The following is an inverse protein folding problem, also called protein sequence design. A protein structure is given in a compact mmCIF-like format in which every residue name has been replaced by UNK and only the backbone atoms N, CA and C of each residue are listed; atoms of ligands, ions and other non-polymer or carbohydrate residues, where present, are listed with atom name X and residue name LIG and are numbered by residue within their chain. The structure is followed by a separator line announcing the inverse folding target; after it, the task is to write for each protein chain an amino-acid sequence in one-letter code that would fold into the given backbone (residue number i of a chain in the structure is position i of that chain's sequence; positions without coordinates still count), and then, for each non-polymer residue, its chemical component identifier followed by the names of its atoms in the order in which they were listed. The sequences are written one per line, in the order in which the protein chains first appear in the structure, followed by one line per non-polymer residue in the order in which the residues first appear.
data_IF_608334412735
#
_entry.id   IF_608334412735
#
_cell.length_a   1.000
_cell.length_b   1.000
_cell.length_c   1.000
_cell.angle_alpha   90.00
_cell.angle_beta   90.00
_cell.angle_gamma   90.00
#
_symmetry.space_group_name_H-M   'P 1'
#
loop_
_entity.id
_entity.type
_entity.pdbx_description
1 polymer ?
#
# COMPACT_ATOMS: atom_id res chain seq x y z
N UNK A 1 -11.89 24.49 3.52
CA UNK A 1 -11.62 23.65 4.65
C UNK A 1 -11.62 22.04 4.14
N UNK A 2 -10.69 21.19 4.44
CA UNK A 2 -10.72 19.85 4.10
C UNK A 2 -11.87 19.05 4.27
N UNK A 3 -12.28 17.95 3.64
CA UNK A 3 -13.86 17.79 3.84
C UNK A 3 -13.26 16.51 4.86
N UNK A 4 -14.08 16.33 6.08
CA UNK A 4 -13.45 15.19 7.01
C UNK A 4 -14.70 14.37 7.21
N UNK A 5 -16.14 14.96 6.92
CA UNK A 5 -17.28 13.92 6.84
C UNK A 5 -17.97 14.15 5.57
N UNK A 6 -18.59 13.30 5.29
CA UNK A 6 -19.20 13.25 4.04
C UNK A 6 -20.88 12.87 4.30
N UNK A 7 -21.81 13.39 3.87
CA UNK A 7 -23.35 12.73 3.95
C UNK A 7 -23.28 11.43 3.00
N UNK A 8 -23.97 10.76 2.86
CA UNK A 8 -23.98 9.11 1.75
C UNK A 8 -25.22 10.40 1.02
N UNK A 9 -26.17 10.94 0.91
CA UNK A 9 -27.08 12.02 -0.03
C UNK A 9 -26.31 12.76 -1.21
N UNK A 10 -25.37 13.02 -0.52
CA UNK A 10 -24.37 14.08 -0.89
C UNK A 10 -22.95 13.53 -2.05
N UNK A 11 -22.91 11.88 -1.97
CA UNK A 11 -22.02 11.21 -3.22
C UNK A 11 -22.42 11.18 -4.26
N UNK A 12 -23.79 11.42 -5.01
CA UNK A 12 -23.82 11.69 -6.40
C UNK A 12 -23.47 12.90 -6.78
N UNK A 13 -23.27 14.38 -6.49
CA UNK A 13 -23.38 15.46 -6.61
C UNK A 13 -21.66 16.10 -6.38
N UNK A 14 -20.81 14.93 -5.39
CA UNK A 14 -19.36 14.80 -5.49
C UNK A 14 -18.93 14.10 -5.90
N UNK A 15 -19.47 13.31 -6.88
CA UNK A 15 -18.84 12.48 -7.95
C UNK A 15 -19.21 13.48 -9.38
N UNK A 16 -20.28 14.08 -9.52
CA UNK A 16 -20.26 14.77 -10.59
C UNK A 16 -19.18 16.32 -10.53
N UNK A 17 -19.02 16.87 -9.55
CA UNK A 17 -18.41 17.55 -9.47
C UNK A 17 -16.58 17.25 -9.59
N UNK A 18 -16.18 16.14 -9.32
CA UNK A 18 -14.98 15.69 -9.46
C UNK A 18 -14.72 15.45 -10.57
N UNK A 19 -15.53 14.83 -11.41
CA UNK A 19 -15.79 14.53 -13.05
C UNK A 19 -16.00 15.29 -13.83
N UNK A 20 -16.05 16.88 -13.26
CA UNK A 20 -15.87 18.04 -14.19
C UNK A 20 -14.61 18.54 -13.71
N UNK A 21 -14.41 18.66 -12.61
CA UNK A 21 -12.48 19.11 -12.42
C UNK A 21 -11.43 18.70 -13.10
N UNK A 22 -11.56 16.67 -13.07
CA UNK A 22 -10.55 15.84 -13.02
C UNK A 22 -10.86 15.46 -14.31
N UNK A 23 -11.92 15.49 -15.08
CA UNK A 23 -12.38 14.48 -16.11
C UNK A 23 -12.14 13.06 -16.18
N UNK A 24 -13.59 12.31 -16.41
CA UNK A 24 -13.51 10.69 -16.29
C UNK A 24 -12.81 9.90 -17.26
N UNK A 25 -12.28 10.59 -18.61
CA UNK A 25 -11.08 9.71 -19.19
C UNK A 25 -9.90 9.37 -18.80
N UNK A 26 -9.48 10.45 -17.16
CA UNK A 26 -8.28 9.43 -16.71
C UNK A 26 -8.54 8.17 -16.10
N UNK A 27 -9.36 8.26 -15.09
CA UNK A 27 -10.03 6.23 -14.32
C UNK A 27 -10.13 5.88 -15.25
N UNK A 28 -11.11 6.08 -16.34
CA UNK A 28 -11.19 5.09 -17.75
C UNK A 28 -10.52 4.22 -17.90
N UNK A 29 -9.76 5.64 -19.05
CA UNK A 29 -8.13 4.90 -19.30
C UNK A 29 -7.17 3.72 -18.79
N UNK A 30 -7.24 4.04 -17.26
CA UNK A 30 -6.59 3.35 -16.69
C UNK A 30 -7.29 2.21 -16.16
N UNK A 31 -8.62 2.00 -16.17
CA UNK A 31 -9.47 0.86 -15.91
C UNK A 31 -9.03 -0.35 -17.18
N UNK A 32 -9.15 0.30 -18.04
CA UNK A 32 -9.01 -0.42 -19.46
C UNK A 32 -8.05 -0.93 -19.51
N UNK A 33 -6.57 -0.42 -19.56
CA UNK A 33 -5.84 -0.75 -19.54
C UNK A 33 -5.16 -1.97 -18.81
N UNK A 34 -5.63 -1.41 -17.74
CA UNK A 34 -5.62 -2.34 -16.62
C UNK A 34 -6.73 -3.60 -16.74
N UNK A 35 -7.55 -3.77 -17.26
CA UNK A 35 -8.48 -4.57 -17.89
C UNK A 35 -7.78 -5.63 -19.17
N UNK A 36 -6.80 -4.81 -20.33
CA UNK A 36 -6.25 -5.42 -21.19
C UNK A 36 -5.11 -6.36 -20.69
N UNK A 37 -4.77 -5.57 -19.56
CA UNK A 37 -3.16 -6.51 -19.07
C UNK A 37 -4.16 -8.08 -18.47
N UNK A 38 -4.87 -7.61 -17.43
CA UNK A 38 -5.58 -9.15 -16.67
C UNK A 38 -6.01 -9.96 -18.14
N UNK A 39 -6.57 -9.39 -18.91
CA UNK A 39 -6.87 -10.18 -20.05
C UNK A 39 -5.28 -11.32 -20.59
N UNK A 40 -4.60 -10.28 -20.67
CA UNK A 40 -2.94 -11.30 -20.85
C UNK A 40 -2.96 -12.38 -20.18
N UNK A 41 -2.74 -11.67 -18.62
CA UNK A 41 -2.45 -12.45 -17.51
C UNK A 41 -3.59 -12.28 -16.67
N UNK A 42 -4.13 -13.36 -16.43
CA UNK A 42 -5.32 -12.93 -15.35
C UNK A 42 -5.12 -13.25 -13.95
N UNK A 43 -4.12 -13.61 -13.68
CA UNK A 43 -3.53 -13.67 -12.61
C UNK A 43 -3.36 -12.21 -11.91
N UNK A 44 -3.15 -11.18 -12.54
CA UNK A 44 -2.97 -9.81 -12.31
C UNK A 44 -3.96 -9.41 -11.62
N UNK A 45 -5.56 -9.95 -11.50
CA UNK A 45 -6.86 -9.42 -11.70
C UNK A 45 -6.52 -8.15 -10.10
N UNK A 46 -6.28 -9.37 -9.11
CA UNK A 46 -6.48 -8.93 -7.34
C UNK A 46 -5.55 -7.76 -7.70
N UNK A 47 -3.59 -7.72 -8.12
CA UNK A 47 -2.73 -7.09 -8.11
C UNK A 47 -3.21 -5.51 -8.56
N UNK A 48 -3.62 -5.84 -9.63
CA UNK A 48 -4.34 -4.55 -10.21
C UNK A 48 -5.38 -3.97 -10.08
N UNK A 49 -6.19 -4.53 -9.77
CA UNK A 49 -7.59 -4.22 -9.21
C UNK A 49 -7.09 -3.36 -7.71
N UNK A 50 -6.43 -3.93 -6.52
CA UNK A 50 -5.87 -3.18 -5.51
C UNK A 50 -5.00 -2.30 -5.77
N UNK A 51 -4.05 -1.81 -6.85
CA UNK A 51 -2.98 -0.95 -7.15
C UNK A 51 -3.97 0.38 -7.75
N UNK A 52 -5.01 -0.09 -8.34
CA UNK A 52 -5.74 0.90 -9.06
C UNK A 52 -7.28 1.08 -8.43
N UNK A 53 -7.40 0.43 -7.11
CA UNK A 53 -8.45 1.22 -6.10
C UNK A 53 -9.40 1.92 -6.69
N UNK A 54 -8.69 3.27 -6.56
CA UNK A 54 -9.51 4.31 -6.53
C UNK A 54 -10.14 4.50 -8.31
N UNK A 55 -9.50 4.08 -8.71
CA UNK A 55 -9.68 4.44 -10.75
C UNK A 55 -10.93 3.14 -10.97
N UNK A 56 -11.27 2.18 -10.30
CA UNK A 56 -12.05 1.29 -10.65
C UNK A 56 -13.48 1.19 -10.02
N UNK A 57 -13.09 2.50 -8.26
CA UNK A 57 -14.19 2.53 -8.19
C UNK A 57 -15.13 3.84 -8.71
N UNK A 58 -14.29 4.64 -8.87
CA UNK A 58 -14.84 5.96 -9.96
C UNK A 58 -15.36 5.06 -11.31
N UNK A 59 -14.94 4.35 -12.18
CA UNK A 59 -14.90 4.04 -13.13
C UNK A 59 -16.68 3.18 -12.91
N UNK A 60 -16.57 1.92 -11.88
CA UNK A 60 -18.25 1.67 -11.57
C UNK A 60 -18.85 2.91 -10.94
N UNK A 61 -19.05 3.85 -10.41
CA UNK A 61 -19.52 5.47 -10.27
C UNK A 61 -19.91 6.13 -11.64
N UNK A 62 -18.99 6.13 -12.78
CA UNK A 62 -19.12 6.50 -14.25
C UNK A 62 -20.40 5.11 -14.65
N UNK A 63 -19.85 4.20 -14.53
CA UNK A 63 -21.49 2.95 -14.99
C UNK A 63 -22.54 3.43 -14.53
N UNK A 64 -22.48 3.80 -13.19
CA UNK A 64 -23.82 3.56 -12.26
C UNK A 64 -24.63 5.51 -13.11
N UNK A 65 -24.00 5.97 -13.21
CA UNK A 65 -24.55 7.28 -13.75
C UNK A 65 -24.90 7.14 -14.90
N UNK A 66 -24.21 6.69 -16.17
CA UNK A 66 -24.21 6.26 -17.00
C UNK A 66 -25.46 5.23 -17.28
N UNK A 67 -25.78 4.10 -16.57
CA UNK A 67 -26.95 3.42 -16.37
C UNK A 67 -28.16 4.25 -15.92
N UNK A 68 -28.00 4.83 -15.19
CA UNK A 68 -29.11 5.09 -13.92
C UNK A 68 -29.65 6.75 -14.25
N UNK A 69 -28.52 7.51 -14.80
CA UNK A 69 -28.37 9.15 -14.46
C UNK A 69 -27.95 9.49 -13.36
N UNK A 70 -27.77 8.48 -12.07
CA UNK A 70 -27.14 9.19 -10.95
C UNK A 70 -26.78 7.93 -10.32
N UNK A 71 -25.83 7.86 -9.63
CA UNK A 71 -25.59 7.00 -8.15
C UNK A 71 -26.69 6.81 -7.67
N UNK A 72 -27.26 5.41 -7.24
CA UNK A 72 -28.33 5.00 -6.74
C UNK A 72 -27.72 4.68 -5.01
N UNK A 73 -29.16 5.22 -4.02
CA UNK A 73 -28.22 5.31 -3.08
C UNK A 73 -27.98 3.69 -1.90
N UNK A 74 -28.12 2.83 -2.30
CA UNK A 74 -27.63 1.54 -2.19
C UNK A 74 -26.51 1.75 -2.26
N UNK A 75 -26.26 1.85 -3.37
CA UNK A 75 -24.71 2.15 -3.88
C UNK A 75 -23.69 3.14 -3.51
N UNK A 76 -24.55 3.79 -2.46
CA UNK A 76 -23.65 5.60 -1.66
C UNK A 76 -23.47 5.09 -0.20
N UNK A 77 -24.07 3.57 -0.22
CA UNK A 77 -24.03 3.11 1.60
C UNK A 77 -23.10 2.15 0.83
N UNK A 78 -22.54 1.35 -0.04
CA UNK A 78 -21.46 0.44 -0.30
C UNK A 78 -20.07 0.89 0.05
N UNK A 79 -19.32 0.39 0.95
CA UNK A 79 -18.52 0.80 1.66
C UNK A 79 -17.00 0.27 0.96
N UNK A 80 -17.50 -0.55 0.00
CA UNK A 80 -16.35 -0.39 -1.42
C UNK A 80 -15.78 0.69 -2.06
N UNK A 81 -16.93 1.75 -2.06
CA UNK A 81 -16.61 2.79 -2.82
C UNK A 81 -15.88 4.29 -1.57
N UNK A 82 -16.23 3.90 -0.30
CA UNK A 82 -15.58 4.80 0.46
C UNK A 82 -14.24 5.60 0.04
N UNK A 83 -12.83 4.42 -0.36
CA UNK A 83 -11.75 4.67 -0.60
C UNK A 83 -11.69 5.89 -1.50
N UNK A 84 -12.65 6.08 -2.67
CA UNK A 84 -12.96 7.22 -3.91
C UNK A 84 -13.72 8.25 -3.65
N UNK A 85 -14.83 7.67 -2.46
CA UNK A 85 -15.62 9.28 -1.77
C UNK A 85 -14.67 10.26 -0.98
N UNK A 86 -14.23 9.74 -0.05
CA UNK A 86 -13.18 10.33 0.52
C UNK A 86 -11.89 10.57 -0.42
N UNK A 87 -11.50 9.99 -1.25
CA UNK A 87 -10.48 10.87 -2.13
C UNK A 87 -11.23 11.98 -3.21
N UNK A 88 -12.42 11.88 -3.69
CA UNK A 88 -12.74 12.92 -4.41
C UNK A 88 -13.14 13.99 -3.76
N UNK A 89 -13.72 14.00 -2.42
CA UNK A 89 -13.97 14.68 -1.28
C UNK A 89 -12.88 16.07 -0.88
N UNK A 90 -11.84 14.91 -0.68
CA UNK A 90 -10.86 15.89 -0.20
C UNK A 90 -9.76 16.40 -1.26
N UNK A 91 -10.13 16.27 -2.77
CA UNK A 91 -9.01 16.46 -3.80
C UNK A 91 -9.99 18.21 -4.35
N UNK A 92 -11.55 17.69 -4.27
CA UNK A 92 -11.70 18.68 -4.66
C UNK A 92 -12.03 19.77 -3.04
N UNK A 93 -11.79 19.97 -2.35
CA UNK A 93 -11.68 20.56 -1.12
C UNK A 93 -10.28 21.49 -1.19
N UNK A 94 -9.11 20.91 -1.90
CA UNK A 94 -8.09 21.36 -1.07
C UNK A 94 -8.06 22.08 -3.24
N UNK A 95 -8.50 22.05 -4.47
CA UNK A 95 -8.98 22.29 -5.53
C UNK A 95 -9.69 23.54 -5.54
N UNK A 96 -10.49 23.51 -4.41
CA UNK A 96 -11.19 24.79 -4.66
C UNK A 96 -10.91 25.57 -3.16
N UNK A 97 -10.42 25.42 -2.39
CA UNK A 97 -9.28 26.50 -1.48
C UNK A 97 -8.38 27.31 -1.94
N UNK A 98 -7.90 26.68 -3.51
CA UNK A 98 -6.46 27.53 -3.90
C UNK A 98 -6.37 27.94 -4.87
N UNK A 99 -5.75 29.37 -5.18
CA UNK A 99 -5.81 30.27 -6.31
C UNK A 99 -6.01 29.55 -7.50
N UNK A 100 -6.10 29.95 -8.57
CA UNK A 100 -6.56 29.58 -9.80
C UNK A 100 -5.06 28.77 -10.54
N UNK A 101 -3.73 29.36 -10.25
CA UNK A 101 -2.54 28.78 -11.05
C UNK A 101 -2.56 27.20 -9.93
N UNK A 102 -2.74 27.25 -8.59
CA UNK A 102 -2.46 26.20 -7.60
C UNK A 102 -3.32 25.27 -7.77
N UNK A 103 -4.59 25.81 -7.68
CA UNK A 103 -5.51 24.37 -7.92
C UNK A 103 -5.17 23.77 -9.52
N UNK A 104 -4.48 24.55 -10.40
CA UNK A 104 -3.80 23.96 -11.73
C UNK A 104 -3.00 22.78 -11.52
N UNK A 105 -1.96 23.17 -10.72
CA UNK A 105 -1.47 22.13 -10.05
C UNK A 105 -1.81 20.76 -9.25
N UNK A 106 -2.80 21.09 -8.62
CA UNK A 106 -3.59 19.73 -8.17
C UNK A 106 -3.93 19.00 -9.15
N UNK A 107 -4.83 19.64 -9.89
CA UNK A 107 -5.52 19.26 -10.51
C UNK A 107 -4.34 18.20 -11.73
N UNK A 108 -3.35 18.54 -11.93
CA UNK A 108 -2.27 18.08 -12.86
C UNK A 108 -2.12 16.77 -11.96
N UNK A 109 -1.81 16.90 -10.79
CA UNK A 109 -1.16 16.00 -9.42
C UNK A 109 -2.04 14.70 -9.32
N UNK A 110 -3.41 15.62 -9.55
CA UNK A 110 -4.43 14.11 -8.99
C UNK A 110 -4.49 12.92 -10.50
N UNK A 111 -4.61 14.11 -11.74
CA UNK A 111 -4.43 13.39 -13.30
C UNK A 111 -3.38 12.51 -13.27
N UNK A 112 -2.32 12.99 -12.70
CA UNK A 112 -1.13 12.13 -12.80
C UNK A 112 -0.92 10.55 -12.25
N UNK A 113 -1.50 10.92 -10.85
CA UNK A 113 -1.90 9.92 -10.06
C UNK A 113 -3.08 8.82 -10.48
N UNK A 114 -3.39 8.88 -11.52
CA UNK A 114 -4.44 7.70 -11.98
C UNK A 114 -3.30 6.36 -12.81
N UNK A 115 -2.14 7.57 -13.43
CA UNK A 115 -1.37 6.51 -14.45
C UNK A 115 -0.34 5.33 -13.45
N UNK A 116 -0.10 6.28 -12.00
CA UNK A 116 0.90 5.73 -11.46
C UNK A 116 0.16 5.52 -9.94
N UNK A 117 0.11 3.89 -9.52
CA UNK A 117 -0.09 4.02 -8.03
C UNK A 117 0.50 4.60 -7.13
N UNK A 118 1.85 4.77 -6.86
CA UNK A 118 2.68 5.43 -6.31
C UNK A 118 2.43 6.82 -6.02
N UNK A 119 1.76 7.31 -7.31
CA UNK A 119 1.94 9.10 -7.04
C UNK A 119 0.36 8.45 -6.02
N UNK A 120 -0.47 8.32 -6.86
CA UNK A 120 -2.24 8.19 -5.96
C UNK A 120 -1.77 7.89 -4.53
N UNK A 121 -0.51 6.58 -3.85
CA UNK A 121 -0.59 6.48 -2.34
C UNK A 121 -0.18 7.26 -2.04
N UNK A 122 1.16 8.21 -2.36
CA UNK A 122 1.74 9.41 -2.15
C UNK A 122 1.02 10.52 -1.70
N UNK A 123 -0.27 11.01 -2.75
CA UNK A 123 -1.30 12.09 -2.60
C UNK A 123 -2.22 11.36 -1.86
N UNK A 124 -3.05 9.96 -1.79
CA UNK A 124 -4.05 9.73 -0.61
C UNK A 124 -3.26 10.55 0.71
N UNK A 125 -1.70 9.71 0.88
CA UNK A 125 -0.50 9.99 1.83
C UNK A 125 -0.92 11.52 2.57
N UNK A 126 -1.25 12.26 1.65
CA UNK A 126 -0.72 13.27 2.27
C UNK A 126 -1.94 14.13 2.49
N UNK A 127 -3.25 13.65 1.98
CA UNK A 127 -4.52 13.93 2.28
C UNK A 127 -5.07 13.63 3.57
N UNK A 128 -4.69 12.42 3.86
CA UNK A 128 -5.09 11.63 4.80
C UNK A 128 -4.53 12.19 6.34
N UNK A 129 -2.73 12.40 6.25
CA UNK A 129 -2.29 13.63 7.18
C UNK A 129 -2.64 14.81 7.24
N UNK A 130 -2.85 15.44 6.32
CA UNK A 130 -3.82 16.69 6.26
C UNK A 130 -5.40 16.79 7.15
N UNK A 131 -6.30 15.65 6.30
CA UNK A 131 -7.41 15.57 7.34
C UNK A 131 -6.89 15.05 8.88
N UNK A 132 -6.10 14.35 9.33
CA UNK A 132 -5.71 13.87 10.66
C UNK A 132 -5.12 15.21 11.42
N UNK A 133 -4.95 16.16 11.19
CA UNK A 133 -4.87 17.60 12.08
C UNK A 133 -6.09 18.72 11.62
N UNK A 134 -6.57 18.57 10.38
CA UNK A 134 -7.64 19.16 10.58
C UNK A 134 -8.75 18.91 11.86
N UNK A 135 -9.09 17.86 11.63
CA UNK A 135 -9.79 17.06 12.79
C UNK A 135 -9.45 17.44 14.12
N UNK A 136 -8.39 18.00 14.37
CA UNK A 136 -7.99 18.47 15.60
C UNK A 136 -7.55 19.69 15.80
N UNK A 137 -8.57 20.82 14.71
CA UNK A 137 -8.93 21.99 14.87
C UNK A 137 -7.54 22.71 14.02
N UNK A 138 -6.26 22.06 13.80
CA UNK A 138 -5.45 22.68 13.31
C UNK A 138 -5.87 23.49 11.52
N UNK A 139 -4.53 24.26 11.70
CA UNK A 139 -5.02 25.06 10.09
C UNK A 139 -3.73 24.67 9.66
N UNK A 140 -3.54 23.76 8.27
CA UNK A 140 -3.03 23.17 7.39
C UNK A 140 -2.89 23.68 5.99
N UNK A 141 -1.54 24.62 5.61
CA UNK A 141 -1.54 24.53 4.19
C UNK A 141 -0.39 23.57 3.32
N UNK A 142 -0.28 24.03 2.30
CA UNK A 142 0.24 23.17 1.29
C UNK A 142 1.52 23.69 0.56
N UNK A 143 3.10 24.13 1.71
CA UNK A 143 4.03 24.64 0.71
C UNK A 143 4.51 24.47 -0.63
N UNK A 144 4.60 23.33 -0.66
CA UNK A 144 5.08 23.01 -2.14
C UNK A 144 4.31 23.23 -3.38
N UNK A 145 2.79 23.42 -2.86
CA UNK A 145 1.86 23.69 -4.37
C UNK A 145 2.06 25.34 -4.11
N UNK A 146 1.75 25.84 -3.09
CA UNK A 146 2.41 27.63 -3.26
C UNK A 146 3.50 28.27 -3.40
N UNK A 147 4.64 27.09 -3.42
CA UNK A 147 5.65 27.34 -3.78
C UNK A 147 6.49 27.88 -2.38
N UNK A 148 6.11 27.94 -1.25
CA UNK A 148 6.48 28.21 -0.44
C UNK A 148 7.64 27.71 0.61
N UNK A 149 8.06 25.78 0.49
CA UNK A 149 8.85 24.99 1.02
C UNK A 149 8.22 24.07 -0.13
N UNK A 150 9.50 23.33 0.29
CA UNK A 150 9.63 21.68 -0.40
C UNK A 150 8.85 20.52 0.59
N UNK A 151 8.74 20.54 1.48
CA UNK A 151 7.90 19.82 2.67
C UNK A 151 6.16 19.58 2.02
N UNK A 152 5.80 18.95 2.84
CA UNK A 152 3.95 18.40 1.84
C UNK A 152 3.02 19.45 2.69
N UNK A 153 2.94 19.65 3.80
CA UNK A 153 1.80 20.49 4.66
C UNK A 153 2.92 21.34 5.62
N UNK A 154 2.03 21.99 6.17
CA UNK A 154 2.67 23.15 7.13
C UNK A 154 1.32 23.22 7.79
N UNK A 155 1.18 22.70 9.54
CA UNK A 155 0.65 22.83 10.26
C UNK A 155 0.93 24.15 11.17
N UNK A 156 -0.14 25.36 10.72
CA UNK A 156 0.40 26.32 11.15
C UNK A 156 0.55 27.16 12.89
N UNK A 157 -0.56 26.55 13.06
CA UNK A 157 -1.32 26.98 14.90
C UNK A 157 -0.33 25.99 16.30
N UNK A 158 0.73 25.49 15.04
CA UNK A 158 1.30 24.68 16.57
C UNK A 158 2.77 25.18 16.75
N UNK A 159 3.29 25.02 18.10
CA UNK A 159 4.96 25.28 18.12
C UNK A 159 4.83 26.89 17.78
N UNK A 160 5.98 26.95 17.89
CA UNK A 160 6.84 28.55 17.13
C UNK A 160 7.26 28.06 15.58
N UNK A 161 6.65 28.94 14.99
CA UNK A 161 6.72 29.16 13.37
C UNK A 161 5.53 27.68 12.77
N UNK A 162 4.84 27.01 13.15
CA UNK A 162 4.36 25.81 12.49
C UNK A 162 5.57 24.75 12.72
N UNK A 163 4.28 23.21 12.28
CA UNK A 163 4.96 22.38 11.87
C UNK A 163 5.15 22.01 10.78
N UNK A 164 6.39 21.79 10.19
CA UNK A 164 6.72 21.49 8.55
C UNK A 164 6.07 19.60 8.79
N UNK A 165 5.60 18.82 7.97
CA UNK A 165 4.81 17.85 7.77
C UNK A 165 5.56 16.92 6.66
N UNK A 166 6.69 16.01 6.37
CA UNK A 166 6.75 15.37 5.60
C UNK A 166 5.99 14.14 5.14
N UNK A 167 5.33 13.74 4.25
CA UNK A 167 4.70 12.36 3.58
C UNK A 167 5.34 11.34 2.94
N UNK A 168 5.80 9.87 3.20
CA UNK A 168 6.25 9.35 2.37
C UNK A 168 5.26 8.07 2.36
N UNK A 169 4.84 7.48 1.37
CA UNK A 169 4.26 6.32 1.15
C UNK A 169 4.93 5.36 0.62
N UNK A 170 5.07 4.22 1.89
CA UNK A 170 5.74 3.23 1.64
C UNK A 170 5.28 1.75 0.67
N UNK A 171 5.77 1.43 -0.59
CA UNK A 171 5.51 0.75 -1.11
C UNK A 171 5.55 -0.74 -0.54
N UNK A 172 4.73 -1.98 -0.24
CA UNK A 172 5.16 -3.12 0.15
C UNK A 172 6.24 -4.14 -0.75
N UNK A 173 6.60 -3.54 -1.71
CA UNK A 173 7.93 -4.28 -2.01
C UNK A 173 9.18 -3.50 -1.73
N UNK A 174 9.41 -2.63 -1.33
CA UNK A 174 10.26 -1.82 -0.61
C UNK A 174 11.59 -2.71 -0.02
N UNK A 175 12.26 -2.65 -0.59
CA UNK A 175 13.59 -3.11 0.29
C UNK A 175 13.33 -4.39 -0.13
N UNK A 176 12.11 -5.34 -1.05
CA UNK A 176 11.96 -6.96 -1.00
C UNK A 176 12.78 -7.04 -2.20
N UNK A 177 12.98 -8.25 -2.15
CA UNK A 177 13.67 -8.85 -3.27
C UNK A 177 13.17 -9.61 -4.35
N UNK A 178 11.77 -10.12 -3.69
CA UNK A 178 11.12 -10.59 -4.90
C UNK A 178 9.92 -9.99 -4.78
N UNK A 179 9.34 -9.72 -5.81
CA UNK A 179 8.26 -8.82 -6.14
C UNK A 179 6.90 -9.53 -6.08
N UNK A 180 6.01 -8.78 -5.89
CA UNK A 180 4.11 -9.63 -6.24
C UNK A 180 4.09 -9.80 -7.33
N UNK A 181 4.32 -8.21 -8.20
CA UNK A 181 4.43 -8.51 -10.07
C UNK A 181 5.15 -9.39 -10.28
N UNK A 182 6.32 -9.70 -10.61
CA UNK A 182 7.25 -10.09 -10.87
C UNK A 182 7.09 -11.37 -10.88
N UNK A 183 6.26 -11.78 -9.88
CA UNK A 183 6.00 -13.45 -9.80
C UNK A 183 5.01 -14.19 -10.41
N UNK A 184 3.94 -12.83 -10.47
CA UNK A 184 2.76 -13.35 -11.71
C UNK A 184 3.20 -13.14 -12.85
N UNK A 185 4.00 -12.38 -13.40
CA UNK A 185 4.85 -12.58 -14.78
C UNK A 185 5.23 -13.40 -15.03
N UNK A 186 6.34 -13.86 -13.83
CA UNK A 186 6.89 -15.29 -13.87
C UNK A 186 6.21 -16.34 -14.59
N UNK A 187 5.36 -16.46 -13.50
CA UNK A 187 4.01 -17.53 -13.44
C UNK A 187 3.34 -17.71 -14.51
N UNK A 188 3.22 -16.35 -15.49
CA UNK A 188 2.11 -16.61 -16.81
C UNK A 188 3.22 -17.19 -17.80
N UNK A 189 4.97 -17.36 -17.76
CA UNK A 189 5.72 -17.91 -18.28
C UNK A 189 5.77 -19.57 -18.14
N UNK A 190 5.29 -20.00 -17.32
CA UNK A 190 5.25 -21.14 -16.38
C UNK A 190 4.34 -21.43 -16.68
N UNK A 191 3.02 -20.90 -17.07
CA UNK A 191 1.74 -21.81 -16.86
C UNK A 191 1.72 -22.69 -18.05
N UNK A 192 1.58 -22.12 -19.30
CA UNK A 192 1.35 -22.71 -20.47
C UNK A 192 2.13 -24.18 -20.68
N UNK A 193 3.56 -24.05 -20.21
CA UNK A 193 4.03 -25.40 -19.84
C UNK A 193 3.31 -26.76 -19.28
N UNK A 194 2.70 -25.69 -18.16
CA UNK A 194 2.90 -27.07 -16.94
C UNK A 194 0.85 -26.84 -16.62
N UNK A 195 0.29 -26.07 -17.30
CA UNK A 195 -1.39 -26.29 -17.11
C UNK A 195 -1.37 -27.99 -17.39
N UNK A 196 -1.47 -28.92 -17.86
CA UNK A 196 -1.84 -30.19 -17.98
C UNK A 196 -1.48 -31.11 -16.57
N UNK A 197 -0.27 -30.90 -16.92
CA UNK A 197 -0.04 -31.37 -15.62
C UNK A 197 -0.22 -31.18 -13.65
N UNK A 198 -0.25 -30.03 -14.02
CA UNK A 198 -1.46 -29.12 -12.94
C UNK A 198 -2.88 -29.46 -12.42
N UNK A 199 -3.51 -29.53 -13.50
CA UNK A 199 -4.67 -30.13 -14.00
C UNK A 199 -4.95 -31.40 -13.19
N UNK A 200 -4.07 -32.53 -13.32
CA UNK A 200 -4.39 -33.88 -12.94
C UNK A 200 -3.43 -34.02 -11.35
N UNK A 201 -3.15 -33.31 -10.94
CA UNK A 201 -2.66 -33.43 -9.29
C UNK A 201 -4.16 -34.13 -8.92
N UNK A 202 -4.20 -34.61 -7.85
CA UNK A 202 -5.10 -35.23 -6.87
C UNK A 202 -4.18 -35.12 -5.58
N UNK A 203 -3.08 -34.27 -5.08
CA UNK A 203 -2.40 -34.16 -4.12
C UNK A 203 -2.22 -32.48 -4.36
N UNK A 204 -1.50 -32.61 -3.29
CA UNK A 204 -0.77 -31.23 -3.09
C UNK A 204 0.73 -31.57 -3.75
N UNK A 205 1.00 -30.67 -4.33
CA UNK A 205 2.83 -30.64 -4.98
C UNK A 205 2.95 -28.99 -4.43
N UNK A 206 3.79 -28.64 -4.12
CA UNK A 206 4.75 -27.27 -4.32
C UNK A 206 6.10 -27.52 -5.00
N UNK A 207 6.61 -26.34 -5.47
CA UNK A 207 7.96 -26.13 -5.78
C UNK A 207 8.26 -24.97 -5.20
N UNK A 208 9.30 -24.72 -4.60
CA UNK A 208 10.02 -23.84 -3.95
C UNK A 208 11.26 -23.40 -5.41
N UNK A 209 11.28 -22.15 -5.57
CA UNK A 209 12.96 -21.68 -6.40
C UNK A 209 13.15 -20.96 -5.20
N UNK A 210 14.10 -20.87 -5.47
CA UNK A 210 15.41 -20.29 -4.52
C UNK A 210 16.46 -19.99 -5.44
N UNK A 211 16.89 -18.27 -5.70
CA UNK A 211 17.51 -17.40 -5.88
C UNK A 211 18.27 -16.49 -5.41
N UNK A 212 19.64 -16.47 -5.72
CA UNK A 212 20.72 -15.88 -5.12
C UNK A 212 20.45 -14.74 -4.69
N UNK A 213 19.34 -13.84 -5.64
CA UNK A 213 19.13 -12.08 -5.44
C UNK A 213 17.66 -12.44 -5.85
N UNK A 214 17.76 -11.89 -6.99
CA UNK A 214 16.30 -11.67 -7.54
C UNK A 214 15.79 -12.34 -8.70
N UNK A 215 14.77 -11.97 -9.14
CA UNK A 215 14.37 -12.80 -10.65
C UNK A 215 15.03 -12.43 -11.70
N UNK A 216 15.58 -12.92 -12.77
CA UNK A 216 16.45 -12.08 -13.89
C UNK A 216 15.56 -11.20 -14.37
N UNK A 217 16.66 -10.33 -14.73
CA UNK A 217 15.62 -9.13 -15.26
C UNK A 217 15.44 -9.11 -16.66
N UNK A 218 16.04 -9.77 -17.33
CA UNK A 218 15.97 -10.14 -19.17
C UNK A 218 14.66 -10.75 -19.39
N UNK A 219 13.74 -10.92 -19.89
CA UNK A 219 12.66 -11.75 -20.75
C UNK A 219 13.33 -13.17 -21.15
N UNK A 220 14.77 -13.64 -21.82
CA UNK A 220 15.23 -14.84 -22.50
C UNK A 220 15.33 -15.41 -20.90
N UNK A 221 16.35 -14.45 -19.80
CA UNK A 221 16.58 -15.13 -18.70
C UNK A 221 15.58 -16.05 -17.81
N UNK A 222 14.51 -14.80 -17.84
CA UNK A 222 13.30 -15.67 -17.44
C UNK A 222 12.31 -17.05 -18.07
N UNK A 223 12.38 -16.84 -19.06
CA UNK A 223 12.25 -17.85 -20.30
C UNK A 223 12.96 -19.07 -19.70
N UNK A 224 14.00 -19.00 -20.20
CA UNK A 224 15.13 -20.27 -19.59
C UNK A 224 14.67 -20.69 -18.03
N UNK A 225 14.55 -19.54 -17.34
CA UNK A 225 14.35 -20.52 -15.83
C UNK A 225 12.74 -20.71 -15.87
N UNK A 226 12.24 -20.46 -16.69
CA UNK A 226 10.86 -20.74 -16.50
C UNK A 226 10.40 -22.44 -17.13
N UNK A 227 11.61 -22.71 -18.20
CA UNK A 227 11.91 -23.69 -18.33
C UNK A 227 12.66 -24.91 -17.86
N UNK A 228 13.64 -24.65 -16.82
CA UNK A 228 14.24 -25.11 -15.96
C UNK A 228 12.87 -25.33 -14.58
N UNK A 229 11.99 -24.72 -14.32
CA UNK A 229 10.70 -24.93 -13.18
C UNK A 229 10.36 -25.88 -14.00
N UNK A 230 9.64 -25.69 -14.92
CA UNK A 230 8.75 -26.75 -15.65
C UNK A 230 9.54 -28.20 -15.30
N UNK A 231 10.78 -28.72 -15.62
CA UNK A 231 11.58 -29.75 -15.59
C UNK A 231 11.47 -30.31 -14.56
N UNK A 232 11.71 -29.66 -13.48
CA UNK A 232 11.53 -29.51 -11.81
C UNK A 232 10.51 -30.36 -11.68
N UNK A 233 9.25 -29.80 -11.89
CA UNK A 233 7.88 -30.07 -12.00
C UNK A 233 7.77 -31.32 -13.13
N UNK A 234 8.00 -31.71 -13.73
CA UNK A 234 7.77 -32.94 -14.51
C UNK A 234 8.75 -34.27 -14.00
N UNK A 235 9.56 -33.89 -13.71
CA UNK A 235 10.59 -34.50 -13.46
C UNK A 235 10.49 -35.21 -11.18
N UNK A 236 9.70 -34.45 -10.74
CA UNK A 236 9.24 -34.50 -9.33
C UNK A 236 10.72 -34.17 -8.60
N UNK A 237 11.59 -33.62 -8.91
CA UNK A 237 13.05 -33.80 -8.71
C UNK A 237 13.79 -32.53 -8.25
N UNK A 238 14.42 -32.28 -7.15
CA UNK A 238 15.30 -31.36 -6.65
C UNK A 238 16.36 -31.26 -7.56
N UNK A 239 17.00 -29.73 -7.90
CA UNK A 239 17.63 -28.89 -8.46
C UNK A 239 18.85 -27.79 -8.04
N UNK A 240 19.78 -28.30 -8.34
CA UNK A 240 20.83 -27.22 -7.86
C UNK A 240 21.65 -26.71 -9.03
N UNK A 241 21.85 -25.23 -9.72
CA UNK A 241 22.60 -24.75 -10.49
C UNK A 241 23.63 -24.06 -9.69
N UNK A 242 24.51 -24.17 -10.51
CA UNK A 242 26.10 -23.37 -10.39
C UNK A 242 26.11 -22.22 -10.05
N UNK A 243 24.93 -21.15 -10.50
CA UNK A 243 25.26 -20.57 -10.40
C UNK A 243 24.28 -20.19 -8.93
N UNK A 244 23.75 -20.90 -8.00
CA UNK A 244 23.23 -20.91 -6.73
C UNK A 244 21.65 -21.12 -6.76
N UNK A 245 20.72 -21.14 -7.69
CA UNK A 245 19.13 -20.95 -8.31
C UNK A 245 19.50 -22.49 -7.99
N UNK A 246 18.12 -22.87 -7.38
CA UNK A 246 17.36 -24.07 -6.98
C UNK A 246 15.93 -24.49 -6.84
N UNK A 247 15.75 -25.75 -7.09
CA UNK A 247 14.48 -26.12 -7.31
C UNK A 247 14.04 -27.09 -6.08
N UNK A 248 13.39 -27.01 -5.56
CA UNK A 248 13.04 -27.99 -3.92
C UNK A 248 11.44 -28.40 -4.46
N UNK A 249 11.23 -29.58 -5.14
CA UNK A 249 9.65 -29.99 -5.00
C UNK A 249 9.25 -31.28 -4.35
N UNK A 250 8.22 -30.60 -3.63
CA UNK A 250 7.60 -31.71 -2.33
C UNK A 250 6.25 -31.91 -2.69
N UNK A 251 5.85 -33.23 -2.14
CA UNK A 251 4.32 -33.40 -1.98
C UNK A 251 3.57 -33.23 -0.51
N UNK A 252 2.34 -32.72 -0.38
CA UNK A 252 1.67 -32.22 0.42
C UNK A 252 0.45 -32.87 0.63
N UNK A 253 -0.28 -32.89 1.97
CA UNK A 253 -1.78 -33.16 1.74
C UNK A 253 -2.37 -31.61 1.70
N UNK A 254 -3.38 -31.70 0.41
CA UNK A 254 -3.95 -29.88 0.63
C UNK A 254 -4.48 -29.91 1.66
N UNK A 255 -5.29 -30.63 2.83
CA UNK A 255 -5.63 -30.37 3.97
C UNK A 255 -4.99 -30.02 5.11
N UNK A 256 -3.45 -29.69 5.01
CA UNK A 256 -2.56 -29.50 5.61
C UNK A 256 -2.82 -27.42 5.40
N UNK A 257 -2.98 -27.16 4.43
CA UNK A 257 -3.85 -26.06 3.85
C UNK A 257 -4.44 -25.14 4.90
N UNK A 258 -5.65 -25.97 5.53
CA UNK A 258 -6.95 -25.23 5.80
C UNK A 258 -7.21 -24.62 4.40
N UNK A 259 -7.54 -25.09 3.46
CA UNK A 259 -8.43 -24.54 2.31
C UNK A 259 -9.83 -24.77 2.55
N UNK A 260 -10.47 -24.11 2.55
CA UNK A 260 -12.35 -24.53 2.81
C UNK A 260 -12.06 -24.71 1.45
N UNK A 261 -13.39 -25.60 1.83
CA UNK A 261 -14.36 -26.28 0.49
C UNK A 261 -14.72 -25.49 -0.75
N UNK A 262 -15.06 -23.84 -0.19
CA UNK A 262 -15.16 -23.02 -1.18
C UNK A 262 -14.10 -22.40 -1.87
N UNK A 263 -12.78 -22.75 -1.56
CA UNK A 263 -11.39 -22.48 -2.71
C UNK A 263 -10.73 -20.90 -1.68
N UNK A 264 -11.49 -20.84 -0.84
CA UNK A 264 -10.71 -19.34 0.07
C UNK A 264 -9.71 -19.84 0.86
N UNK A 265 -8.61 -18.59 0.58
CA UNK A 265 -7.56 -18.92 1.24
C UNK A 265 -7.32 -18.57 2.82
N UNK A 266 -7.84 -18.99 3.62
CA UNK A 266 -7.96 -18.44 5.42
C UNK A 266 -6.49 -17.76 5.27
N UNK A 267 -6.57 -16.88 6.21
CA UNK A 267 -5.52 -16.12 6.99
C UNK A 267 -4.20 -16.99 7.54
N UNK A 268 -4.63 -18.06 8.11
CA UNK A 268 -3.67 -19.72 8.33
C UNK A 268 -2.98 -20.06 7.13
N UNK A 269 -2.79 -19.61 5.85
CA UNK A 269 -2.11 -20.88 5.04
C UNK A 269 -1.33 -20.42 4.48
N UNK A 270 -0.78 -18.93 4.86
CA UNK A 270 0.17 -18.43 4.93
C UNK A 270 1.53 -19.26 6.10
N UNK A 271 0.86 -19.34 6.94
CA UNK A 271 2.02 -20.30 7.98
C UNK A 271 1.84 -21.47 7.91
N UNK A 272 0.95 -22.22 7.08
CA UNK A 272 1.01 -23.81 6.74
C UNK A 272 2.07 -23.93 5.62
N UNK A 273 1.87 -22.97 4.60
CA UNK A 273 2.64 -22.93 3.57
C UNK A 273 4.50 -22.92 4.17
N UNK A 274 4.44 -21.83 4.91
CA UNK A 274 5.79 -21.63 5.69
C UNK A 274 6.91 -22.75 6.69
N UNK A 275 5.31 -23.60 7.12
CA UNK A 275 6.01 -24.82 7.93
C UNK A 275 6.07 -26.86 6.58
N UNK A 276 5.67 -26.47 5.59
CA UNK A 276 5.16 -27.39 4.64
C UNK A 276 6.70 -26.88 3.67
N UNK A 277 6.62 -25.95 3.53
CA UNK A 277 8.00 -25.76 2.28
C UNK A 277 9.34 -24.97 3.44
N UNK A 278 9.08 -24.40 4.43
CA UNK A 278 9.98 -24.08 5.30
C UNK A 278 10.73 -22.72 4.56
N UNK A 279 9.74 -22.27 4.11
CA UNK A 279 10.08 -21.29 3.37
C UNK A 279 10.44 -19.77 3.93
N UNK A 280 11.16 -18.55 3.94
CA UNK A 280 10.77 -16.91 4.33
C UNK A 280 11.11 -16.13 3.11
N UNK A 281 10.77 -14.70 3.23
CA UNK A 281 11.13 -13.90 2.52
C UNK A 281 11.23 -14.11 0.92
N UNK A 282 9.36 -14.56 0.95
CA UNK A 282 8.46 -14.93 -0.01
C UNK A 282 7.34 -14.85 -0.72
N UNK A 283 7.53 -14.51 -2.15
CA UNK A 283 6.07 -14.66 -2.72
C UNK A 283 5.54 -15.92 -3.32
N UNK A 284 4.21 -16.27 -3.33
CA UNK A 284 3.78 -17.80 -3.68
C UNK A 284 2.45 -17.50 -4.49
N UNK A 285 2.26 -18.14 -5.26
CA UNK A 285 1.45 -18.70 -5.75
C UNK A 285 0.75 -20.28 -5.92
N UNK A 286 -0.59 -20.21 -5.09
CA UNK A 286 -1.81 -21.40 -5.08
C UNK A 286 -2.80 -21.48 -5.90
N UNK A 287 -3.09 -22.64 -6.23
CA UNK A 287 -3.83 -23.01 -7.57
C UNK A 287 -4.14 -23.91 -6.61
N UNK A 288 -5.53 -24.00 -7.06
CA UNK A 288 -6.57 -25.24 -7.05
C UNK A 288 -6.33 -26.36 -8.28
N UNK A 289 -6.85 -27.48 -8.20
CA UNK A 289 -6.45 -28.52 -9.63
C UNK A 289 -7.58 -28.94 -9.60
N UNK A 290 -8.09 -29.53 -11.10
CA UNK A 290 -9.53 -30.14 -11.43
C UNK A 290 -9.35 -31.15 -10.90
N UNK A 291 -8.36 -31.96 -10.50
CA UNK A 291 -8.86 -33.34 -9.64
C UNK A 291 -8.34 -33.02 -8.26
N UNK A 292 -8.63 -31.76 -7.88
CA UNK A 292 -9.00 -31.59 -6.17
C UNK A 292 -7.67 -31.42 -5.76
N UNK A 293 -6.46 -31.73 -6.10
CA UNK A 293 -5.13 -31.11 -5.65
C UNK A 293 -4.84 -29.88 -5.27
N UNK A 294 -3.89 -29.48 -4.94
CA UNK A 294 -3.53 -27.95 -4.65
C UNK A 294 -2.09 -27.98 -5.65
N UNK A 295 -1.80 -26.97 -6.44
CA UNK A 295 -0.36 -26.43 -6.68
C UNK A 295 0.16 -25.65 -5.98
N UNK A 296 1.32 -25.50 -5.31
CA UNK A 296 2.10 -24.21 -5.03
C UNK A 296 3.26 -23.84 -5.42
N UNK A 297 3.22 -22.88 -5.73
CA UNK A 297 4.69 -22.21 -6.62
C UNK A 297 5.33 -21.37 -5.50
N UNK A 298 6.50 -21.42 -4.41
CA UNK A 298 7.22 -20.42 -3.77
C UNK A 298 8.48 -19.88 -4.52
N UNK A 299 8.25 -18.71 -4.19
CA UNK A 299 9.71 -17.92 -4.90
C UNK A 299 10.49 -17.61 -4.04
N UNK A 300 11.46 -17.73 -3.32
CA UNK A 300 12.29 -16.69 -2.24
C UNK A 300 13.75 -16.63 -3.14
N UNK A 301 14.14 -15.35 -2.35
CA UNK A 301 15.77 -14.90 -2.23
C UNK A 301 16.61 -15.50 -1.19
N UNK A 302 17.61 -15.98 -1.31
CA UNK A 302 18.44 -16.41 -0.18
C UNK A 302 19.33 -15.00 0.38
N UNK A 303 19.11 -13.86 -0.25
CA UNK A 303 19.25 -12.53 0.69
C UNK A 303 17.80 -12.31 1.44
N UNK A 304 18.19 -11.65 2.66
CA UNK A 304 16.93 -10.98 3.70
C UNK A 304 16.15 -9.65 2.57
N UNK A 305 15.22 -9.69 2.77
CA UNK A 305 14.45 -8.51 2.48
C UNK A 305 15.49 -7.28 3.27
N UNK A 306 15.11 -6.11 2.93
CA UNK A 306 15.95 -4.56 3.59
C UNK A 306 14.57 -3.68 3.75
N UNK A 307 12.93 -4.22 4.09
CA UNK A 307 12.42 -3.84 3.90
C UNK A 307 12.36 -2.12 4.93
N UNK A 308 12.74 -2.40 6.27
CA UNK A 308 12.93 -1.29 7.10
C UNK A 308 14.04 -0.38 6.81
N UNK A 309 15.27 -0.58 6.29
CA UNK A 309 16.21 -0.05 6.21
C UNK A 309 15.86 0.48 4.89
N UNK A 310 15.30 0.15 3.72
CA UNK A 310 15.26 0.73 2.75
C UNK A 310 13.90 2.12 2.93
N UNK A 311 12.88 1.68 4.29
CA UNK A 311 11.89 2.97 4.49
C UNK A 311 12.72 3.76 5.35
N UNK A 312 13.57 3.77 6.00
CA UNK A 312 14.29 4.82 6.78
C UNK A 312 15.39 5.34 5.97
N UNK A 313 15.86 4.51 4.89
CA UNK A 313 16.46 5.54 3.85
C UNK A 313 15.62 6.35 3.43
N UNK A 314 14.63 5.99 3.04
CA UNK A 314 13.72 7.25 2.26
C UNK A 314 13.31 8.12 3.25
N UNK A 315 13.07 8.17 4.73
CA UNK A 315 12.63 8.86 5.57
C UNK A 315 14.22 9.82 5.82
N UNK A 316 15.38 9.53 5.71
CA UNK A 316 16.57 10.18 5.96
C UNK A 316 16.88 11.30 4.82
N UNK A 317 16.25 10.85 3.54
CA UNK A 317 16.56 11.54 1.89
C UNK A 317 15.67 12.43 2.62
N UNK A 318 13.64 12.55 2.73
CA UNK A 318 13.28 13.18 2.78
C UNK A 318 13.63 14.55 4.33
N UNK A 319 14.38 14.25 5.52
CA UNK A 319 14.77 14.64 6.81
C UNK A 319 15.97 15.76 6.02
N UNK A 320 16.45 15.39 5.13
CA UNK A 320 17.54 16.17 4.49
C UNK A 320 17.44 17.16 3.42
N UNK A 321 16.61 16.51 2.18
CA UNK A 321 16.32 17.33 0.97
C UNK A 321 14.84 18.46 1.05
N UNK A 322 14.12 17.96 2.07
CA UNK A 322 12.81 18.41 1.67
C UNK A 322 12.25 19.26 2.54
N UNK A 323 12.67 18.98 4.11
CA UNK A 323 12.26 19.51 5.78
C UNK A 323 13.27 20.98 5.41
N UNK A 324 12.49 22.09 6.29
CA UNK A 324 13.73 23.52 6.17
C UNK A 324 14.73 22.95 7.10
N UNK A 325 14.78 22.58 8.23
CA UNK A 325 15.57 22.70 9.16
C UNK A 325 15.75 23.11 10.09
N UNK A 326 14.45 24.49 9.48
CA UNK A 326 14.20 25.84 10.47
C UNK A 326 13.47 26.02 11.92
N UNK A 327 12.67 25.09 11.50
CA UNK A 327 11.41 25.04 12.27
C UNK A 327 11.04 23.43 13.16
N UNK A 328 9.85 23.07 14.03
CA UNK A 328 9.31 22.04 13.87
C UNK A 328 9.79 21.10 12.64
N UNK A 329 10.15 19.61 12.57
CA UNK A 329 9.48 19.59 11.31
C UNK A 329 9.24 17.81 12.16
N UNK A 330 7.97 16.92 11.34
CA UNK A 330 7.22 15.67 11.55
C UNK A 330 7.51 14.92 10.21
N UNK A 331 7.80 13.82 10.27
CA UNK A 331 8.12 12.76 9.00
C UNK A 331 6.88 11.58 9.32
N UNK A 332 5.94 11.90 8.25
CA UNK A 332 4.65 10.77 8.62
C UNK A 332 4.90 9.58 7.49
N UNK A 333 5.16 8.56 7.72
CA UNK A 333 5.16 7.29 6.93
C UNK A 333 3.89 6.37 6.51
N UNK A 334 3.43 6.39 5.69
CA UNK A 334 2.19 5.50 5.50
C UNK A 334 2.64 3.84 5.02
N UNK A 335 1.97 2.90 6.27
CA UNK A 335 2.90 1.40 5.52
C UNK A 335 1.34 1.13 4.80
N UNK A 336 1.84 0.54 3.38
CA UNK A 336 1.01 0.31 2.37
C UNK A 336 0.89 -1.41 3.13
N UNK A 337 -0.50 -1.92 3.23
CA UNK A 337 -0.82 -3.11 3.58
C UNK A 337 -0.72 -3.49 4.99
N UNK A 338 -0.32 -2.88 5.94
CA UNK A 338 -0.54 -2.52 7.71
C UNK A 338 -1.88 -1.67 7.44
N UNK A 339 -3.01 -2.25 8.36
CA UNK A 339 -4.21 -2.23 8.34
C UNK A 339 -3.96 -1.29 10.23
N UNK A 340 -5.32 -0.95 10.14
CA UNK A 340 -4.89 0.06 11.58
C UNK A 340 -5.20 -1.07 12.70
N UNK A 341 -5.64 -2.29 12.61
CA UNK A 341 -5.73 -3.06 13.06
C UNK A 341 -3.98 -3.37 13.78
N UNK A 342 -3.23 -4.14 12.56
CA UNK A 342 -1.85 -4.03 12.65
C UNK A 342 -1.06 -3.19 13.33
N UNK A 343 -1.22 -2.19 12.32
CA UNK A 343 -0.79 -0.67 13.38
C UNK A 343 -0.73 -0.87 15.12
N UNK A 344 -1.99 -0.80 15.70
CA UNK A 344 -2.57 -0.60 16.79
C UNK A 344 -2.12 -1.86 17.17
N UNK A 345 -1.54 -3.08 17.22
CA UNK A 345 -0.69 -4.32 17.33
C UNK A 345 0.42 -3.85 17.87
N UNK A 346 0.98 -3.53 17.06
CA UNK A 346 2.38 -3.02 16.80
C UNK A 346 2.24 -1.64 18.34
N UNK A 347 1.71 -1.14 17.90
CA UNK A 347 1.69 0.23 19.28
C UNK A 347 1.29 -0.34 20.39
N UNK A 348 0.71 -1.27 20.99
CA UNK A 348 0.19 -1.81 22.03
C UNK A 348 1.66 -3.17 22.73
N UNK A 349 2.37 -3.55 21.50
CA UNK A 349 3.28 -4.53 21.65
C UNK A 349 4.64 -3.74 22.56
N UNK A 350 4.54 -2.31 21.43
CA UNK A 350 5.48 -1.30 22.24
C UNK A 350 5.18 -0.77 23.42
N UNK A 351 4.01 -0.51 24.03
CA UNK A 351 3.54 -0.23 25.21
C UNK A 351 4.23 -0.92 26.33
N UNK A 352 4.33 -2.55 25.79
CA UNK A 352 4.43 -3.72 26.98
C UNK A 352 5.99 -3.21 27.52
N UNK A 353 5.49 -3.37 28.77
CA UNK A 353 7.32 -2.93 29.24
C UNK A 353 7.92 -4.17 29.59
N UNK A 354 7.12 -5.21 29.37
CA UNK A 354 7.58 -6.70 29.44
C UNK A 354 8.51 -7.07 28.39
N UNK A 355 8.28 -6.41 27.14
CA UNK A 355 8.85 -6.95 26.24
C UNK A 355 9.88 -6.10 25.58
N UNK A 356 10.66 -6.92 25.13
CA UNK A 356 11.89 -6.38 24.02
C UNK A 356 11.44 -5.31 23.15
N UNK A 357 11.83 -3.66 22.40
CA UNK A 357 11.84 -3.05 21.97
C UNK A 357 11.81 -3.55 20.47
N UNK A 358 10.79 -3.21 19.81
CA UNK A 358 10.54 -3.75 18.34
C UNK A 358 11.50 -3.59 17.37
N UNK A 359 11.59 -4.15 16.37
CA UNK A 359 12.80 -3.75 15.39
C UNK A 359 12.30 -2.10 14.78
N UNK A 360 11.32 -1.57 14.73
CA UNK A 360 10.67 -0.16 14.14
C UNK A 360 11.27 0.87 15.09
N UNK A 361 10.77 0.56 16.88
CA UNK A 361 11.65 1.65 17.82
C UNK A 361 12.67 1.32 17.94
N UNK A 362 13.30 0.48 17.86
CA UNK A 362 15.03 0.54 17.68
C UNK A 362 15.43 1.24 16.25
N UNK A 363 14.93 1.26 15.35
CA UNK A 363 15.24 1.96 14.27
C UNK A 363 15.23 3.30 14.56
N UNK A 364 13.82 3.94 15.12
CA UNK A 364 13.34 4.86 14.87
C UNK A 364 14.52 5.97 15.91
N UNK A 365 14.26 5.29 17.43
CA UNK A 365 15.68 5.46 18.26
C UNK A 365 16.77 5.96 17.70
N UNK A 366 17.76 5.14 16.92
CA UNK A 366 18.86 5.17 16.02
C UNK A 366 18.62 6.78 14.72
N UNK A 367 17.48 6.58 14.26
CA UNK A 367 17.56 7.70 13.94
C UNK A 367 17.24 9.16 13.61
N UNK A 368 16.59 9.47 14.78
CA UNK A 368 16.21 10.46 15.75
C UNK A 368 16.85 10.90 16.93
N UNK A 369 18.20 10.18 17.09
CA UNK A 369 19.54 10.68 17.76
C UNK A 369 20.73 11.44 17.29
N UNK A 370 20.72 11.41 15.72
CA UNK A 370 21.50 12.12 14.76
C UNK A 370 21.41 14.06 15.41
N UNK A 371 22.35 14.14 15.40
CA UNK A 371 22.49 15.66 15.35
C UNK A 371 22.04 16.74 14.47
N UNK A 372 22.32 15.89 13.25
CA UNK A 372 21.86 16.33 11.86
C UNK A 372 19.91 16.35 11.73
N UNK A 373 19.28 15.42 12.56
CA UNK A 373 17.80 16.14 12.60
C UNK A 373 17.61 16.15 14.17
N UNK A 374 17.64 17.18 15.22
CA UNK A 374 17.38 17.70 16.08
C UNK A 374 16.26 18.50 15.66
N UNK A 375 16.05 19.16 14.46
CA UNK A 375 14.77 19.52 14.23
C UNK A 375 13.32 18.34 13.85
N UNK A 376 13.38 17.42 14.00
CA UNK A 376 12.63 16.60 13.87
C UNK A 376 11.97 16.37 15.16
N UNK A 377 10.10 16.24 15.45
CA UNK A 377 9.90 16.21 16.40
C UNK A 377 9.54 14.92 16.38
N UNK A 378 9.57 13.93 15.60
CA UNK A 378 9.01 12.47 15.77
C UNK A 378 8.83 12.06 13.96
N UNK A 379 8.86 10.67 14.22
CA UNK A 379 8.09 10.34 13.21
C UNK A 379 7.00 9.62 13.12
N UNK A 380 5.65 9.80 12.53
CA UNK A 380 4.02 9.10 12.42
C UNK A 380 4.35 8.07 11.79
N UNK A 381 3.66 6.79 12.13
CA UNK A 381 3.72 5.84 11.24
C UNK A 381 1.81 6.33 11.16
N UNK A 382 1.53 5.48 9.52
CA UNK A 382 0.07 5.75 9.37
C UNK A 382 -0.47 4.06 9.00
N UNK A 383 -1.74 3.69 9.26
CA UNK A 383 -2.39 2.81 8.44
C UNK A 383 -2.72 2.90 7.52
N UNK A 384 -3.42 2.24 6.50
CA UNK A 384 -4.39 2.76 5.17
C UNK A 384 -5.18 3.35 5.74
N UNK A 385 -5.41 4.14 5.04
CA UNK A 385 -6.80 5.28 5.98
C UNK A 385 -8.54 4.51 5.05
N UNK A 386 -9.22 4.11 5.93
CA UNK A 386 -10.28 3.71 5.30
C UNK A 386 -11.87 4.92 5.80
N UNK A 387 -12.96 4.98 5.35
CA UNK A 387 -14.00 5.82 5.73
C UNK A 387 -14.39 4.70 6.77
N UNK A 388 -15.37 5.39 8.03
CA UNK A 388 -15.94 4.49 8.42
C UNK A 388 -17.14 5.33 8.52
N UNK A 389 -18.40 4.44 8.74
CA UNK A 389 -20.07 4.98 9.25
C UNK A 389 -19.88 5.75 10.79
N UNK A 390 -20.29 6.42 10.93
CA UNK A 390 -20.39 7.54 12.51
C UNK A 390 -21.85 7.36 12.80
N UNK A 391 -23.12 7.92 11.82
CA UNK A 391 -24.65 7.73 12.31
C UNK A 391 -25.08 7.55 11.02
N UNK A 392 -26.14 7.59 11.01
CA UNK A 392 -27.12 7.20 9.85
C UNK A 392 -26.46 8.32 8.81
N UNK A 393 -26.29 7.85 7.86
CA UNK A 393 -25.98 8.19 6.63
C UNK A 393 -24.73 9.75 6.58
N UNK A 394 -24.16 9.25 7.81
CA UNK A 394 -22.56 10.22 7.86
C UNK A 394 -21.33 9.14 8.03
N UNK A 395 -20.70 9.22 6.97
CA UNK A 395 -19.58 8.18 7.37
C UNK A 395 -18.45 9.54 7.06
N UNK A 396 -16.83 8.98 8.08
CA UNK A 396 -15.65 9.82 8.46
C UNK A 396 -15.02 9.37 8.05
N UNK A 397 -13.36 9.69 7.96
CA UNK A 397 -12.26 8.94 7.97
C UNK A 397 -11.95 8.25 9.17
N UNK A 398 -11.28 7.27 8.95
CA UNK A 398 -10.91 6.25 9.71
C UNK A 398 -9.67 5.85 9.71
N UNK A 399 -8.92 5.48 10.29
CA UNK A 399 -7.17 4.95 10.42
C UNK A 399 -6.83 4.84 11.67
N UNK A 400 -5.71 4.15 11.77
CA UNK A 400 -4.93 4.22 12.93
C UNK A 400 -3.55 5.31 12.93
N UNK A 401 -3.14 5.92 13.53
CA UNK A 401 -1.84 6.51 13.46
C UNK A 401 -0.88 5.94 14.90
N UNK A 402 0.35 6.02 14.66
CA UNK A 402 1.38 5.87 15.71
C UNK A 402 2.57 6.45 15.85
N UNK A 403 2.73 7.20 16.73
CA UNK A 403 3.71 8.41 17.24
C UNK A 403 4.90 7.94 17.84
N UNK A 404 6.15 8.13 17.55
CA UNK A 404 7.37 8.40 18.29
C UNK A 404 7.80 9.90 18.40
N UNK A 405 7.66 10.39 19.56
CA UNK A 405 8.23 11.78 20.20
C UNK A 405 9.17 11.92 20.15
N UNK A 406 10.59 13.21 19.83
CA UNK A 406 11.24 13.46 20.41
C UNK A 406 11.80 14.96 21.03
N UNK A 407 11.14 14.49 22.23
CA UNK A 407 10.93 15.46 23.20
C UNK A 407 12.01 16.37 23.57
N UNK A 408 13.04 15.48 23.46
CA UNK A 408 14.38 16.13 23.65
C UNK A 408 14.77 17.06 22.83
N UNK A 409 14.07 17.63 21.65
CA UNK A 409 14.50 18.37 20.73
C UNK A 409 14.99 19.57 20.89
N UNK A 410 15.30 20.52 20.27
CA UNK A 410 15.81 22.30 21.02
C UNK A 410 14.22 22.95 20.03
N UNK A 411 13.34 22.23 19.36
CA UNK A 411 12.41 22.79 18.64
C UNK A 411 10.99 22.03 19.15
N UNK A 412 11.10 21.16 20.36
CA UNK A 412 10.13 20.47 21.27
C UNK A 412 8.94 22.22 21.85
N UNK A 413 7.59 21.99 21.45
CA UNK A 413 7.06 22.52 22.52
C UNK A 413 5.90 22.35 23.03
N UNK A 414 5.00 22.57 23.83
CA UNK A 414 3.80 22.19 24.84
C UNK A 414 2.62 21.43 23.85
N UNK A 415 2.28 21.98 22.35
CA UNK A 415 1.38 22.33 21.61
C UNK A 415 1.75 20.84 21.31
N UNK A 416 2.55 20.07 20.88
CA UNK A 416 2.89 18.72 20.35
C UNK A 416 2.65 17.99 21.07
N UNK A 417 2.06 17.83 22.33
CA UNK A 417 1.59 16.60 23.14
C UNK A 417 0.31 16.52 22.78
N UNK A 418 -0.69 17.54 22.20
CA UNK A 418 -1.89 17.45 21.68
C UNK A 418 -1.57 16.86 20.43
N UNK A 419 -0.59 16.69 19.85
CA UNK A 419 -0.24 15.72 18.31
C UNK A 419 -0.18 14.49 18.96
N UNK A 420 0.42 14.19 19.55
CA UNK A 420 1.28 12.79 19.68
C UNK A 420 0.66 12.06 20.33
N UNK A 421 0.01 12.66 21.68
CA UNK A 421 -1.04 11.71 22.61
C UNK A 421 -2.22 11.34 21.98
N UNK A 422 -3.00 9.99 21.52
CA UNK A 422 -3.82 9.93 21.14
C UNK A 422 -4.83 10.23 22.26
N UNK A 423 -5.79 10.74 22.57
CA UNK A 423 -6.83 10.83 23.25
C UNK A 423 -7.94 9.20 22.79
#
# INVERSE_FOLDING_TARGET
MLATEIHTPDIPRLFTDFAQEINEKHWLRQVSESKAAIRGNPLLKTLLEGEYEIAYQLSHMSELVHRYGSIPSASCADRSAYPAVAFMAQALSVIRGLAPAEANQVRGRVTGAFKNPEDMRALRMELTTATHFIRRGNKVSWPEITGAGTFDLLVEDVGIGGLEVECKSISNDKGRKIHRREILDFYALVKPMVTRAIAELSRGLFVVLSLPDRLPKTHDARVNLAKCCCTAIFSHASQVFPEGTSFRVGEFDPAELGIATNGVIEAGSRSAIDRITGTRNREIIILGTQAGGVFVLVVQSEKDDTYLDAMFDSLRKAARDQVSGRRAALLVSGLNGVDGSDLRSIAMEEDDPSKPPTAIRVKVSRFLESDARRHLMGIAFFSGSSMAPQERNVISMAGSSYFFAQRNSNFWHGDFDRIFNSE
#
